data_IF_460894604781
#
_entry.id   IF_460894604781
#
_cell.length_a   1.000
_cell.length_b   1.000
_cell.length_c   1.000
_cell.angle_alpha   90.00
_cell.angle_beta   90.00
_cell.angle_gamma   90.00
#
_symmetry.space_group_name_H-M   'P 1'
#
loop_
_entity.id
_entity.type
_entity.pdbx_description
1 polymer ?
#
# COMPACT_ATOMS: atom_id res chain seq x y z
N UNK A 1 25.23 7.58 44.93
CA UNK A 1 24.00 7.03 44.93
C UNK A 1 23.11 8.14 43.60
N UNK A 2 23.30 7.86 42.54
CA UNK A 2 23.28 8.88 41.54
C UNK A 2 23.05 8.24 40.08
N UNK A 3 23.11 7.07 39.77
CA UNK A 3 22.52 6.35 38.52
C UNK A 3 21.21 5.69 38.29
N UNK A 4 19.91 6.45 38.67
CA UNK A 4 19.00 6.24 38.52
C UNK A 4 18.11 7.05 37.53
N UNK A 5 18.73 8.28 37.27
CA UNK A 5 17.98 9.59 36.45
C UNK A 5 18.60 9.31 35.00
N UNK A 6 19.97 8.55 34.48
CA UNK A 6 20.34 8.06 33.07
C UNK A 6 18.94 7.48 32.77
N UNK A 7 18.01 6.60 33.17
CA UNK A 7 17.18 5.75 32.54
C UNK A 7 16.17 6.55 31.79
N UNK A 8 15.40 7.86 32.74
CA UNK A 8 14.55 8.32 32.44
C UNK A 8 14.36 9.74 31.08
N UNK A 9 15.98 9.51 30.92
CA UNK A 9 15.93 10.22 29.16
C UNK A 9 16.08 9.66 27.73
N UNK A 10 16.52 8.45 27.95
CA UNK A 10 16.20 7.38 27.35
C UNK A 10 14.85 7.02 26.76
N UNK A 11 14.14 7.16 27.48
CA UNK A 11 12.58 6.98 26.95
C UNK A 11 11.86 8.21 26.30
N UNK A 12 12.64 9.26 25.88
CA UNK A 12 12.63 10.16 25.10
C UNK A 12 13.07 10.47 23.85
N UNK A 13 13.49 9.29 23.66
CA UNK A 13 13.57 9.18 21.61
C UNK A 13 12.95 7.49 21.64
N UNK A 14 11.53 8.17 21.62
CA UNK A 14 10.51 6.77 20.75
C UNK A 14 11.69 6.99 19.92
N UNK A 15 12.27 5.38 19.61
CA UNK A 15 13.13 4.78 18.64
C UNK A 15 12.32 4.94 17.32
N UNK A 16 12.69 5.41 16.28
CA UNK A 16 11.84 5.28 14.90
C UNK A 16 11.50 4.06 14.52
N UNK A 17 12.71 2.73 14.68
CA UNK A 17 12.15 1.44 14.86
C UNK A 17 10.66 1.08 15.69
N UNK A 18 10.53 1.68 17.07
CA UNK A 18 9.11 1.49 17.39
C UNK A 18 7.94 1.75 17.38
N UNK A 19 7.85 3.18 16.04
CA UNK A 19 6.60 3.93 15.80
C UNK A 19 6.53 2.90 13.96
N UNK A 20 7.73 2.20 13.92
CA UNK A 20 7.22 2.13 12.26
C UNK A 20 6.95 0.08 13.15
N UNK A 21 7.47 -0.26 13.89
CA UNK A 21 6.68 -1.48 14.65
C UNK A 21 4.93 -1.63 14.66
N UNK A 22 4.75 -0.43 15.65
CA UNK A 22 3.32 0.22 15.82
C UNK A 22 2.33 0.28 14.46
N UNK A 23 2.91 1.30 13.30
CA UNK A 23 2.46 1.12 11.86
C UNK A 23 2.27 -0.08 11.40
N UNK A 24 3.25 -1.01 11.29
CA UNK A 24 3.17 -2.71 10.94
C UNK A 24 2.35 -3.42 11.78
N UNK A 25 2.07 -3.39 12.87
CA UNK A 25 1.20 -3.97 13.41
C UNK A 25 -0.44 -3.17 12.98
N UNK A 26 -0.65 -2.03 12.90
CA UNK A 26 -1.95 -1.53 12.64
C UNK A 26 -2.21 -1.89 10.79
N UNK A 27 -0.66 -1.70 10.06
CA UNK A 27 -0.98 -2.21 8.72
C UNK A 27 -1.48 -3.48 8.67
N UNK A 28 -0.81 -4.57 9.58
CA UNK A 28 -1.31 -5.99 9.80
C UNK A 28 -3.24 -5.70 9.66
N UNK A 29 -3.29 -5.48 10.90
CA UNK A 29 -4.57 -5.64 11.32
C UNK A 29 -5.90 -5.02 10.15
N UNK A 30 -5.21 -3.71 9.51
CA UNK A 30 -6.02 -3.02 8.57
C UNK A 30 -6.18 -4.54 6.83
N UNK A 31 -4.76 -5.09 6.84
CA UNK A 31 -5.04 -6.17 5.86
C UNK A 31 -5.73 -7.34 6.35
N UNK A 32 -6.03 -7.47 7.38
CA UNK A 32 -6.67 -8.80 8.26
C UNK A 32 -8.23 -8.18 8.03
N UNK A 33 -8.47 -7.34 8.36
CA UNK A 33 -10.26 -6.44 8.81
C UNK A 33 -10.74 -5.56 7.55
N UNK A 34 -9.71 -5.45 6.80
CA UNK A 34 -10.42 -4.04 5.90
C UNK A 34 -10.48 -2.53 6.72
N UNK A 35 -9.88 -2.84 8.31
CA UNK A 35 -10.44 -1.66 8.81
C UNK A 35 -10.18 0.07 8.40
N UNK A 36 -10.70 0.66 8.06
CA UNK A 36 -9.95 2.09 7.69
C UNK A 36 -9.38 2.81 9.00
N UNK A 37 -9.79 2.77 10.12
CA UNK A 37 -9.74 3.21 11.27
C UNK A 37 -7.97 2.33 11.50
N UNK A 38 -7.63 1.54 11.42
CA UNK A 38 -6.50 0.98 11.75
C UNK A 38 -5.33 1.51 10.27
N UNK A 39 -5.53 1.00 9.41
CA UNK A 39 -5.11 2.09 8.27
C UNK A 39 -4.76 3.67 8.56
N UNK A 40 -5.69 4.64 9.04
CA UNK A 40 -5.48 5.30 9.79
C UNK A 40 -4.77 5.75 10.91
N UNK A 41 -4.40 4.67 11.76
CA UNK A 41 -3.51 4.60 12.66
C UNK A 41 -2.05 4.43 12.22
N UNK A 42 -2.37 3.94 11.28
CA UNK A 42 -0.81 3.53 10.62
C UNK A 42 -0.14 4.43 10.07
N UNK A 43 -1.07 5.53 9.05
CA UNK A 43 -1.02 6.56 8.51
C UNK A 43 0.06 8.25 9.25
N UNK A 44 -0.35 7.96 10.25
CA UNK A 44 -0.24 8.61 11.05
C UNK A 44 1.46 8.65 11.95
N UNK A 45 1.72 7.07 12.26
CA UNK A 45 2.49 7.06 12.63
C UNK A 45 3.97 7.10 12.05
N UNK A 46 3.26 6.54 10.99
CA UNK A 46 4.82 6.90 9.31
C UNK A 46 4.76 8.14 8.96
N UNK A 47 3.92 8.98 9.05
CA UNK A 47 3.99 10.56 9.03
C UNK A 47 4.75 11.34 10.00
N UNK A 48 4.93 10.82 11.27
CA UNK A 48 5.92 10.83 12.24
C UNK A 48 7.30 10.56 11.85
N UNK A 49 7.01 9.37 11.66
CA UNK A 49 8.94 8.35 11.21
C UNK A 49 9.13 9.38 10.03
N UNK A 50 8.49 9.70 9.22
CA UNK A 50 9.05 10.60 8.03
C UNK A 50 9.25 11.94 7.96
N UNK A 51 9.09 12.37 9.62
CA UNK A 51 9.31 13.88 9.85
C UNK A 51 9.87 13.94 10.50
N UNK A 52 10.55 12.52 11.56
CA UNK A 52 11.67 12.87 12.06
C UNK A 52 13.05 12.70 11.35
N UNK A 53 13.71 14.11 11.64
CA UNK A 53 15.28 13.67 11.15
C UNK A 53 16.38 12.44 11.75
N UNK A 54 16.06 11.83 12.72
CA UNK A 54 16.78 10.81 13.27
C UNK A 54 16.20 9.87 12.33
N UNK A 55 15.55 9.36 11.64
CA UNK A 55 15.10 8.17 11.41
C UNK A 55 16.16 7.88 9.51
N UNK A 56 16.59 7.22 9.53
CA UNK A 56 17.40 6.68 8.02
C UNK A 56 16.02 6.93 7.23
N UNK A 57 17.29 8.16 6.15
CA UNK A 57 16.80 8.55 4.26
C UNK A 57 15.59 7.78 3.69
N UNK A 58 15.87 6.39 3.34
CA UNK A 58 15.27 5.82 3.06
C UNK A 58 14.00 5.10 3.98
N UNK A 59 13.75 4.97 4.94
CA UNK A 59 12.90 4.73 5.73
C UNK A 59 11.98 6.13 6.04
N UNK A 60 12.43 7.16 5.74
CA UNK A 60 11.52 8.44 5.56
C UNK A 60 10.94 8.67 4.17
N UNK A 61 10.85 8.11 3.29
CA UNK A 61 10.61 8.36 1.64
C UNK A 61 10.26 6.92 1.56
N UNK A 62 10.51 5.86 2.21
CA UNK A 62 9.09 4.83 2.09
C UNK A 62 7.72 4.93 3.01
N UNK A 63 8.37 5.81 4.15
CA UNK A 63 7.40 5.74 5.02
C UNK A 63 6.31 6.69 4.50
N UNK A 64 6.72 7.76 4.02
CA UNK A 64 5.74 9.12 2.72
C UNK A 64 4.87 8.20 1.64
N UNK A 65 5.43 7.08 0.98
CA UNK A 65 5.06 6.33 0.09
C UNK A 65 3.84 6.22 0.55
N UNK A 66 4.32 5.03 1.72
CA UNK A 66 3.10 4.24 2.63
C UNK A 66 1.95 5.38 2.71
N UNK A 67 2.00 6.69 3.49
CA UNK A 67 1.45 7.70 3.92
C UNK A 67 0.18 7.39 2.59
N UNK A 68 1.03 8.11 1.69
CA UNK A 68 0.36 8.48 0.49
C UNK A 68 -1.00 7.31 -0.53
N UNK A 69 -0.19 6.24 -0.04
CA UNK A 69 -1.22 4.64 -0.38
C UNK A 69 -2.26 4.66 0.12
N UNK A 70 -1.67 5.13 1.95
CA UNK A 70 -3.10 4.74 2.70
C UNK A 70 -3.84 5.48 2.24
N UNK A 71 -4.06 7.02 2.61
CA UNK A 71 -4.77 7.96 2.64
C UNK A 71 -5.56 8.21 0.82
N UNK A 72 -4.78 7.78 -0.14
CA UNK A 72 -5.47 7.58 -1.51
C UNK A 72 -6.49 6.50 -1.83
N UNK A 73 -6.14 5.48 -0.89
CA UNK A 73 -7.32 4.48 -0.90
C UNK A 73 -8.41 3.95 0.84
N UNK A 74 -8.79 4.64 0.88
CA UNK A 74 -10.23 4.75 1.79
C UNK A 74 -10.67 3.82 1.43
N UNK A 75 -11.10 3.08 0.37
CA UNK A 75 -11.46 2.10 -0.08
C UNK A 75 -11.33 0.66 -0.18
N UNK A 76 -10.13 0.41 0.63
CA UNK A 76 -9.77 -0.97 0.91
C UNK A 76 -10.67 -1.58 2.53
N UNK A 77 -11.35 -1.17 2.49
CA UNK A 77 -12.88 -2.04 3.03
C UNK A 77 -13.50 -2.80 2.12
N UNK A 78 -12.94 -3.08 1.12
CA UNK A 78 -14.04 -3.81 -0.18
C UNK A 78 -13.49 -4.70 -0.91
N UNK A 79 -13.63 -5.96 -0.31
CA UNK A 79 -13.33 -7.13 -0.71
C UNK A 79 -12.52 -7.63 -2.27
N UNK A 80 -11.86 -8.74 -1.95
CA UNK A 80 -10.95 -9.38 -2.84
C UNK A 80 -10.78 -8.73 -4.37
N UNK A 81 -10.10 -7.95 -5.03
CA UNK A 81 -9.93 -7.96 -6.44
C UNK A 81 -9.88 -9.28 -7.14
N UNK A 82 -10.92 -9.87 -7.16
CA UNK A 82 -11.01 -11.32 -8.49
C UNK A 82 -10.83 -10.62 -9.41
N UNK A 83 -9.48 -10.91 -9.87
CA UNK A 83 -9.16 -10.97 -11.11
C UNK A 83 -9.73 -11.62 -12.10
N UNK A 84 -10.69 -11.19 -12.39
CA UNK A 84 -11.74 -11.77 -13.67
C UNK A 84 -10.95 -11.72 -14.80
N UNK A 85 -9.64 -12.56 -15.21
CA UNK A 85 -9.42 -13.13 -16.01
C UNK A 85 -10.51 -13.66 -17.11
N UNK A 86 -11.19 -12.39 -17.88
CA UNK A 86 -12.18 -13.12 -18.69
C UNK A 86 -11.64 -13.44 -19.93
N UNK A 87 -11.07 -14.91 -20.44
CA UNK A 87 -10.53 -14.87 -21.58
C UNK A 87 -11.64 -14.46 -23.02
N UNK A 88 -10.86 -13.31 -23.31
CA UNK A 88 -11.64 -13.03 -24.62
C UNK A 88 -11.57 -13.74 -25.51
N UNK A 89 -12.16 -14.85 -25.41
CA UNK A 89 -12.67 -15.91 -26.69
C UNK A 89 -13.26 -14.89 -27.97
N UNK A 90 -11.95 -13.81 -28.65
CA UNK A 90 -13.05 -14.00 -29.96
C UNK A 90 -13.01 -15.43 -30.94
N UNK A 91 -13.86 -15.71 -30.99
CA UNK A 91 -14.59 -16.58 -31.76
C UNK A 91 -14.94 -15.98 -32.66
N UNK A 92 -14.41 -15.65 -33.62
CA UNK A 92 -15.32 -15.19 -35.15
C UNK A 92 -14.94 -16.03 -36.10
N UNK A 93 -15.72 -17.06 -35.76
CA UNK A 93 -15.57 -18.55 -36.71
C UNK A 93 -16.76 -17.83 -37.81
N UNK A 94 -16.24 -17.63 -39.13
CA UNK A 94 -16.53 -17.95 -40.29
C UNK A 94 -17.72 -17.52 -41.11
N UNK A 95 -17.91 -16.92 -42.13
CA UNK A 95 -18.78 -16.92 -43.27
C UNK A 95 -17.98 -16.95 -44.31
N UNK A 96 -18.89 -17.94 -45.37
CA UNK A 96 -18.27 -18.27 -46.61
C UNK A 96 -17.91 -17.52 -48.13
N UNK A 97 -17.41 -17.60 -48.94
CA UNK A 97 -17.70 -17.74 -50.37
C UNK A 97 -17.89 -16.57 -50.91
N UNK A 98 -17.18 -16.52 -52.28
CA UNK A 98 -17.49 -15.67 -53.78
C UNK A 98 -16.44 -15.25 -53.79
N UNK A 99 -15.58 -14.71 -55.07
CA UNK A 99 -15.57 -15.90 -56.10
C UNK A 99 -15.57 -14.93 -57.12
N UNK A 100 -14.32 -14.48 -58.21
CA UNK A 100 -14.13 -13.88 -59.23
C UNK A 100 -14.02 -12.38 -59.60
N UNK A 101 -13.02 -11.87 -59.33
CA UNK A 101 -12.55 -10.71 -60.40
C UNK A 101 -12.48 -11.12 -61.86
N UNK A 102 -13.10 -10.29 -62.84
CA UNK A 102 -13.49 -10.45 -64.12
C UNK A 102 -12.65 -9.40 -64.45
N UNK A 103 -11.88 -9.53 -64.84
CA UNK A 103 -10.43 -8.35 -65.48
C UNK A 103 -11.38 -7.77 -67.14
N UNK A 104 -11.57 -7.13 -66.75
CA UNK A 104 -12.26 -6.34 -68.30
C UNK A 104 -11.02 -5.50 -69.01
N UNK A 105 -10.53 -5.33 -69.85
CA UNK A 105 -10.19 -5.10 -70.84
C UNK A 105 -8.94 -5.29 -72.35
#
# INVERSE_FOLDING_TARGET
>A
MSHITDNLTLQHKQQPTRMVAGALAYLARHMETGCPRAARLAAMLLEQVSSDPAADAHLREHARELVEILERDPANGRAPVVVSSTRSSAAADRLFAGGAVKVAA
#
